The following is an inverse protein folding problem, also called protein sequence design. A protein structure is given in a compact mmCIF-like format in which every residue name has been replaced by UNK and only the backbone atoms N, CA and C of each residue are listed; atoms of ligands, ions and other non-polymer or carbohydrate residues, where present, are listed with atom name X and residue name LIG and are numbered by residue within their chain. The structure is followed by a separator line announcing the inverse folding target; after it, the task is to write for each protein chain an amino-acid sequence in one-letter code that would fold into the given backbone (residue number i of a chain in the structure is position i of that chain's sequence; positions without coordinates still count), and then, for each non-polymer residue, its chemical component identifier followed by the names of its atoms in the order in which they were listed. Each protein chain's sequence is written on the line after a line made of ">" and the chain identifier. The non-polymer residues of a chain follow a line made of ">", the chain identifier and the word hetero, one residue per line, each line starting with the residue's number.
data_IF_499007067636
#
_entry.id   IF_499007067636
#
_cell.length_a   1.000
_cell.length_b   1.000
_cell.length_c   1.000
_cell.angle_alpha   90.00
_cell.angle_beta   90.00
_cell.angle_gamma   90.00
#
_symmetry.space_group_name_H-M   'P 1'
#
loop_
_entity.id
_entity.type
_entity.pdbx_description
1 polymer ?
#
# COMPACT_ATOMS: atom_id res chain seq x y z
N UNK A 1 12.76 1.73 -6.28
CA UNK A 1 12.95 1.44 -4.90
C UNK A 1 11.55 0.57 -4.28
N UNK A 2 10.77 -0.01 -4.90
CA UNK A 2 9.95 -0.84 -4.71
C UNK A 2 10.44 -2.16 -3.11
N UNK A 3 11.95 -2.71 -3.42
CA UNK A 3 11.64 -3.94 -3.03
C UNK A 3 11.93 -3.28 -1.14
N UNK A 4 12.00 -2.01 -1.05
CA UNK A 4 12.52 -1.89 0.70
C UNK A 4 11.22 -1.63 1.34
N UNK A 5 10.20 -0.83 0.39
CA UNK A 5 8.54 0.08 0.99
C UNK A 5 7.66 -0.87 1.26
N UNK A 6 6.94 -1.75 0.36
CA UNK A 6 5.59 -2.25 1.15
C UNK A 6 6.15 -3.50 0.97
N UNK A 7 5.18 -4.56 2.13
CA UNK A 7 5.74 -5.76 3.02
C UNK A 7 4.25 -6.07 3.79
N UNK A 8 3.70 -7.53 2.97
CA UNK A 8 2.73 -7.40 3.53
C UNK A 8 2.76 -9.32 3.92
N UNK A 9 1.85 -9.16 5.00
CA UNK A 9 2.17 -11.26 5.09
C UNK A 9 0.52 -11.25 5.74
N UNK A 10 0.23 -12.53 4.75
CA UNK A 10 -1.13 -13.39 4.93
C UNK A 10 -1.29 -12.96 6.65
N UNK A 11 -2.82 -12.72 6.58
CA UNK A 11 -3.18 -12.78 8.15
C UNK A 11 -2.61 -12.60 8.76
N UNK A 12 -1.97 -11.80 9.00
CA UNK A 12 -0.88 -10.46 10.17
C UNK A 12 -0.78 -9.44 9.99
N UNK A 13 -0.89 -8.77 8.61
CA UNK A 13 -0.98 -7.31 7.81
C UNK A 13 -0.01 -7.25 7.37
N UNK A 14 0.13 -5.83 7.23
CA UNK A 14 1.40 -5.51 5.89
C UNK A 14 2.03 -3.78 6.62
N UNK A 15 3.03 -3.37 6.35
CA UNK A 15 3.45 -2.16 6.59
C UNK A 15 4.30 -1.58 4.75
N UNK A 16 4.20 -0.39 4.86
CA UNK A 16 5.17 0.67 4.07
C UNK A 16 5.71 1.35 4.65
N UNK A 17 7.03 1.21 4.60
CA UNK A 17 8.25 1.68 5.49
C UNK A 17 9.34 3.14 4.57
N UNK A 18 9.36 4.09 4.05
CA UNK A 18 9.24 4.98 3.40
C UNK A 18 9.96 6.54 4.46
N UNK A 19 9.95 7.79 3.54
CA UNK A 19 10.43 8.79 4.28
C UNK A 19 11.49 9.97 3.69
N UNK A 20 12.39 10.45 4.05
CA UNK A 20 13.33 11.00 3.60
C UNK A 20 14.27 10.12 3.79
N UNK A 21 14.61 9.19 4.41
CA UNK A 21 15.23 7.80 4.49
C UNK A 21 14.35 6.66 5.32
N UNK A 22 14.45 5.47 4.06
CA UNK A 22 14.15 4.39 4.76
C UNK A 22 14.54 3.24 5.93
N UNK A 23 13.92 2.68 7.17
CA UNK A 23 14.38 1.92 7.66
C UNK A 23 13.92 0.42 7.08
N UNK A 24 14.87 -0.29 6.53
CA UNK A 24 14.75 -1.62 6.00
C UNK A 24 14.13 -2.87 7.02
N UNK A 25 14.60 -2.28 8.16
CA UNK A 25 14.40 -2.87 9.47
C UNK A 25 13.15 -2.98 10.13
N UNK A 26 12.30 -2.01 10.12
CA UNK A 26 11.03 -1.71 10.26
C UNK A 26 9.80 -3.23 10.11
N UNK A 27 9.92 -3.87 9.16
CA UNK A 27 9.07 -4.94 9.09
C UNK A 27 9.00 -5.91 9.94
N UNK A 28 10.84 -6.28 10.05
CA UNK A 28 11.43 -7.60 11.01
C UNK A 28 10.58 -7.05 12.51
N UNK A 29 10.71 -6.13 12.60
CA UNK A 29 10.46 -5.70 13.99
C UNK A 29 8.96 -5.55 14.10
N UNK A 30 8.18 -5.08 13.48
CA UNK A 30 6.73 -4.98 13.30
C UNK A 30 5.84 -6.42 13.30
N UNK A 31 6.39 -7.40 12.53
CA UNK A 31 5.52 -8.74 11.86
C UNK A 31 5.77 -9.33 13.37
N UNK A 32 6.31 -9.79 14.28
CA UNK A 32 6.14 -10.36 15.34
C UNK A 32 5.50 -9.89 16.72
N UNK A 33 5.15 -8.99 16.27
CA UNK A 33 4.38 -7.68 17.23
C UNK A 33 2.89 -8.09 16.70
N UNK A 34 2.53 -7.86 15.14
CA UNK A 34 1.38 -8.38 14.46
C UNK A 34 0.90 -9.78 14.58
N UNK A 35 2.07 -10.53 14.59
CA UNK A 35 1.45 -12.15 14.71
C UNK A 35 1.39 -12.65 15.97
N UNK A 36 1.38 -11.61 17.06
CA UNK A 36 1.20 -11.34 18.18
C UNK A 36 -0.26 -10.93 18.40
N UNK A 37 -1.01 -10.40 17.61
CA UNK A 37 -2.19 -9.25 17.92
C UNK A 37 -2.14 -8.29 18.22
N UNK A 38 -0.65 -7.47 18.30
CA UNK A 38 -0.98 -6.34 18.48
C UNK A 38 -1.49 -5.43 17.71
N UNK A 39 -2.30 -4.34 18.44
CA UNK A 39 -2.79 -3.12 17.33
C UNK A 39 -1.94 -2.38 16.46
N UNK A 40 -1.72 -2.13 15.54
CA UNK A 40 -1.12 -1.58 14.36
C UNK A 40 -0.46 -0.27 14.99
N UNK A 41 -1.53 0.53 15.73
CA UNK A 41 -0.91 1.46 16.97
C UNK A 41 0.21 1.66 17.54
N UNK A 42 -0.15 0.48 18.50
CA UNK A 42 0.73 0.28 19.25
C UNK A 42 2.22 -0.84 18.71
N UNK A 43 1.92 -1.23 17.64
CA UNK A 43 3.49 -1.97 17.19
C UNK A 43 4.13 -1.16 16.28
N UNK A 44 3.27 0.01 16.23
CA UNK A 44 4.47 1.32 15.66
C UNK A 44 4.69 2.23 16.56
N UNK A 45 3.84 2.44 17.49
CA UNK A 45 5.14 3.03 18.38
C UNK A 45 5.76 2.22 18.77
N UNK A 46 5.89 1.01 19.11
CA UNK A 46 7.21 0.42 19.72
C UNK A 46 8.48 0.67 18.89
N UNK A 47 8.18 0.14 17.94
CA UNK A 47 9.21 0.49 16.43
C UNK A 47 10.11 2.18 16.50
N UNK A 48 9.01 2.64 16.26
CA UNK A 48 9.37 4.39 16.02
C UNK A 48 10.25 4.74 17.53
N UNK A 49 9.30 4.03 19.21
CA UNK A 49 10.30 4.74 20.07
C UNK A 49 11.65 3.94 20.49
N UNK A 50 12.27 2.77 19.20
CA UNK A 50 13.61 2.16 19.26
C UNK A 50 14.55 2.76 18.08
N UNK A 51 13.39 3.54 17.43
CA UNK A 51 14.56 4.10 16.39
C UNK A 51 15.06 5.72 16.83
N UNK A 52 16.12 6.02 16.85
CA UNK A 52 16.99 7.44 16.93
C UNK A 52 16.62 8.08 15.75
N UNK A 53 16.30 7.61 14.87
CA UNK A 53 16.47 8.23 13.31
C UNK A 53 14.60 8.62 13.12
N UNK A 54 13.87 7.97 13.70
CA UNK A 54 12.19 8.28 13.54
C UNK A 54 11.72 9.53 12.71
N UNK A 55 12.62 10.72 13.52
CA UNK A 55 12.13 12.28 12.41
C UNK A 55 11.84 11.93 11.21
N UNK A 56 13.11 11.40 10.73
CA UNK A 56 13.32 11.12 8.99
C UNK A 56 12.75 9.69 8.15
N UNK A 57 11.70 9.13 9.18
CA UNK A 57 10.75 8.27 9.08
C UNK A 57 9.28 8.27 8.33
N UNK A 58 8.81 8.06 7.28
CA UNK A 58 6.90 7.88 6.97
C UNK A 58 7.08 6.32 7.34
N UNK A 59 6.27 5.70 7.98
CA UNK A 59 5.84 4.42 8.21
C UNK A 59 4.37 4.09 8.47
N UNK A 60 3.72 3.47 7.55
CA UNK A 60 2.11 2.84 7.49
C UNK A 60 2.49 1.74 7.76
N UNK A 61 1.27 1.38 8.80
CA UNK A 61 1.33 -0.02 9.33
C UNK A 61 -0.46 0.02 9.47
N UNK A 62 -0.48 -1.98 8.67
CA UNK A 62 -2.06 -1.96 9.08
C UNK A 62 -1.99 -3.20 9.72
N UNK A 63 -2.62 -3.73 11.02
CA UNK A 63 -3.26 -4.99 11.16
C UNK A 63 -4.03 -6.06 10.58
N UNK A 64 -4.26 -7.61 11.12
CA UNK A 64 -4.53 -7.69 10.25
C UNK A 64 -6.36 -7.58 10.43
N UNK A 65 -6.94 -6.94 11.40
CA UNK A 65 -7.99 -6.48 11.51
C UNK A 65 -8.72 -5.18 11.10
N UNK A 66 -7.29 -4.71 9.54
CA UNK A 66 -7.47 -3.89 9.06
C UNK A 66 -7.61 -2.25 9.43
N UNK A 67 -7.11 -2.74 10.94
CA UNK A 67 -7.28 -1.10 11.69
C UNK A 67 -5.69 -0.36 11.32
N UNK A 68 -5.19 0.92 10.86
CA UNK A 68 -4.11 1.45 10.70
C UNK A 68 -3.05 2.48 11.23
N UNK A 69 -2.25 2.38 11.21
CA UNK A 69 -1.74 3.80 11.70
C UNK A 69 -0.57 4.37 11.55
N UNK A 70 -0.20 5.45 10.99
CA UNK A 70 0.64 6.20 10.36
C UNK A 70 1.76 7.23 11.37
N UNK A 71 2.82 6.79 11.03
CA UNK A 71 4.28 7.84 11.91
C UNK A 71 4.83 8.28 10.83
N UNK A 72 4.69 9.76 10.89
CA UNK A 72 5.63 10.89 9.91
C UNK A 72 6.90 11.62 10.62
N UNK A 73 7.60 11.37 10.48
CA UNK A 73 8.43 12.15 11.00
C UNK A 73 8.77 13.83 10.93
N UNK A 74 9.06 14.84 11.57
CA UNK A 74 9.01 15.38 11.18
C UNK A 74 10.37 16.52 10.24
N UNK A 75 11.09 15.74 9.93
CA UNK A 75 12.15 15.74 8.53
C UNK A 75 11.62 14.94 7.49
N UNK A 76 10.29 14.56 7.18
CA UNK A 76 10.67 14.54 6.12
C UNK A 76 10.21 15.59 5.40
N UNK A 77 10.29 15.29 3.93
CA UNK A 77 9.75 16.45 3.17
C UNK A 77 8.65 16.60 2.86
N UNK A 78 7.71 18.40 2.57
CA UNK A 78 6.26 18.21 2.74
C UNK A 78 6.47 17.87 0.71
N UNK A 79 5.29 17.66 0.22
CA UNK A 79 3.87 17.67 1.36
C UNK A 79 3.71 16.11 1.76
N UNK A 80 3.59 16.39 3.16
CA UNK A 80 3.52 14.57 3.66
C UNK A 80 1.82 14.87 3.83
N UNK A 81 1.53 13.81 3.55
CA UNK A 81 0.13 13.30 4.08
C UNK A 81 -0.30 11.91 4.11
N UNK A 82 -1.67 11.62 5.00
CA UNK A 82 -2.07 9.83 4.90
C UNK A 82 -3.66 10.27 4.73
N UNK A 83 -4.57 9.41 4.27
CA UNK A 83 -5.69 8.79 4.60
C UNK A 83 -5.61 7.72 4.95
N UNK A 84 -6.76 7.15 6.01
CA UNK A 84 -6.81 5.77 6.87
C UNK A 84 -8.26 5.54 6.45
N UNK A 85 -8.67 4.26 6.98
CA UNK A 85 -10.56 4.01 7.07
C UNK A 85 -10.16 2.34 7.31
N UNK A 86 -10.96 1.74 8.04
CA UNK A 86 -10.82 0.79 8.14
C UNK A 86 -10.46 -0.39 7.03
N UNK A 87 -9.61 -1.13 6.61
CA UNK A 87 -8.89 -2.15 5.55
C UNK A 87 -8.67 -1.18 4.63
N UNK A 88 -8.48 0.04 4.32
CA UNK A 88 -7.52 0.90 3.31
C UNK A 88 -6.76 2.10 4.14
N UNK A 89 -5.85 1.96 3.48
CA UNK A 89 -4.50 3.38 4.32
C UNK A 89 -3.62 3.70 3.13
N UNK A 90 -3.13 4.95 2.74
CA UNK A 90 -2.92 5.63 2.27
C UNK A 90 -1.64 6.67 2.60
N UNK A 91 -0.64 7.05 2.53
CA UNK A 91 0.34 7.38 3.12
C UNK A 91 1.63 8.02 1.91
N UNK A 92 2.12 8.97 2.00
CA UNK A 92 3.03 9.86 1.31
C UNK A 92 4.00 10.62 1.78
N UNK A 93 4.63 11.50 1.20
CA UNK A 93 6.13 12.59 1.65
C UNK A 93 6.29 12.84 0.09
N UNK A 94 6.97 13.87 0.36
CA UNK A 94 7.56 15.08 -1.07
C UNK A 94 6.52 14.47 -2.10
N UNK A 95 5.25 15.03 -1.69
CA UNK A 95 3.73 15.05 -2.94
C UNK A 95 3.81 16.55 -3.48
N UNK A 96 3.27 16.36 -4.61
CA UNK A 96 2.87 17.71 -5.17
C UNK A 96 1.97 18.36 -4.13
N UNK A 97 0.70 17.73 -3.32
CA UNK A 97 -0.31 18.15 -2.55
C UNK A 97 -0.60 17.25 -2.18
N UNK A 98 -1.87 17.05 -0.96
CA UNK A 98 -2.77 16.50 -0.39
C UNK A 98 -3.74 15.58 -1.17
N UNK A 99 -4.23 16.22 -2.16
CA UNK A 99 -4.85 15.87 -3.36
C UNK A 99 -4.30 14.40 -4.13
N UNK A 100 -2.82 13.95 -3.93
CA UNK A 100 -2.33 13.17 -4.73
C UNK A 100 -2.77 11.60 -3.67
N UNK A 101 -3.05 12.03 -2.01
CA UNK A 101 -3.28 10.94 -1.24
C UNK A 101 -5.07 10.82 -1.58
N UNK A 102 -5.68 11.70 -1.52
CA UNK A 102 -6.67 11.83 -1.80
C UNK A 102 -6.88 10.57 -3.14
N UNK A 103 -6.98 11.98 -4.07
CA UNK A 103 -7.09 10.68 -5.39
C UNK A 103 -6.83 9.45 -5.23
N UNK A 104 -5.53 8.78 -4.93
CA UNK A 104 -5.49 7.42 -4.39
C UNK A 104 -6.48 6.65 -3.75
N UNK A 105 -7.08 7.26 -2.46
CA UNK A 105 -7.63 6.73 -1.81
C UNK A 105 -8.87 6.58 -2.08
N UNK A 106 -9.44 8.00 -2.87
CA UNK A 106 -10.91 7.75 -3.40
C UNK A 106 -11.40 6.83 -4.69
N UNK A 107 -10.15 7.05 -5.28
CA UNK A 107 -10.22 6.26 -6.81
C UNK A 107 -10.39 4.52 -5.95
N UNK A 108 -9.39 3.60 -5.07
CA UNK A 108 -9.69 2.93 -4.27
C UNK A 108 -11.22 2.39 -3.93
N UNK A 109 -11.53 3.51 -3.16
CA UNK A 109 -12.71 2.85 -2.55
C UNK A 109 -14.13 2.81 -3.49
N UNK A 110 -13.92 4.05 -4.40
CA UNK A 110 -14.82 3.85 -5.25
C UNK A 110 -14.42 2.67 -6.56
N UNK A 111 -14.02 2.10 -6.77
CA UNK A 111 -13.25 0.72 -7.37
C UNK A 111 -14.11 -0.29 -6.69
N UNK A 112 -13.81 -0.33 -5.51
CA UNK A 112 -13.75 -1.50 -4.68
C UNK A 112 -14.81 -1.75 -3.18
N UNK A 113 -15.55 -0.36 -3.20
CA UNK A 113 -16.48 -0.35 -2.07
C UNK A 113 -18.04 0.16 -2.85
N UNK A 114 -19.23 -0.55 -1.89
CA UNK A 114 -20.66 -0.30 -2.29
C UNK A 114 -20.71 1.28 -1.68
N UNK A 115 -20.26 1.46 -0.33
CA UNK A 115 -20.79 2.64 0.23
C UNK A 115 -19.60 3.69 0.09
N UNK A 116 -18.84 3.46 -0.95
CA UNK A 116 -17.39 4.62 -1.37
C UNK A 116 -17.84 6.03 -0.79
N UNK A 117 -18.87 6.84 -1.08
CA UNK A 117 -18.96 8.11 -0.50
C UNK A 117 -19.57 8.35 0.54
N UNK A 118 -20.00 7.33 1.26
CA UNK A 118 -20.16 7.45 2.88
C UNK A 118 -19.06 7.45 3.50
N UNK A 119 -17.95 6.58 3.25
CA UNK A 119 -16.91 6.24 3.45
C UNK A 119 -15.72 8.03 3.12
N UNK A 120 -15.91 8.35 2.44
CA UNK A 120 -15.37 9.45 1.77
C UNK A 120 -15.57 10.54 2.75
N UNK A 121 -16.76 10.67 2.69
CA UNK A 121 -17.68 11.47 3.96
C UNK A 121 -17.14 11.25 5.05
N UNK A 122 -16.51 10.44 5.87
CA UNK A 122 -16.45 9.53 7.10
C UNK A 122 -17.64 9.45 8.27
N UNK A 123 -18.71 8.76 7.37
CA UNK A 123 -19.93 8.50 7.79
C UNK A 123 -20.11 7.32 8.08
N UNK A 124 -19.36 6.72 7.61
CA UNK A 124 -19.21 4.67 7.67
C UNK A 124 -17.96 4.60 7.26
N UNK A 125 -17.69 2.83 7.65
CA UNK A 125 -16.36 1.95 7.28
C UNK A 125 -16.57 1.45 6.05
N UNK A 126 -15.61 0.93 5.17
CA UNK A 126 -15.70 0.62 3.99
C UNK A 126 -16.53 -0.67 4.10
N UNK A 127 -17.42 -0.38 3.08
CA UNK A 127 -18.43 -2.05 2.83
C UNK A 127 -17.86 -2.47 1.70
N UNK A 128 -16.81 -3.33 1.35
CA UNK A 128 -15.98 -3.73 0.22
C UNK A 128 -17.43 -5.03 -0.68
N UNK A 129 -16.87 -4.81 -2.05
CA UNK A 129 -17.86 -5.41 -3.00
C UNK A 129 -17.73 -7.15 -2.87
N UNK A 130 -18.55 -7.56 -2.69
CA UNK A 130 -18.01 -9.26 -2.85
C UNK A 130 -17.19 -9.25 -4.35
N UNK A 131 -16.27 -10.25 -3.88
CA UNK A 131 -15.09 -10.33 -4.75
C UNK A 131 -14.26 -9.41 -5.46
N UNK A 132 -14.03 -8.13 -4.90
CA UNK A 132 -13.42 -7.40 -5.37
C UNK A 132 -11.89 -7.41 -5.28
N UNK A 133 -11.19 -8.69 -4.57
CA UNK A 133 -9.97 -9.29 -4.53
C UNK A 133 -9.76 -9.53 -5.47
N UNK A 134 -10.67 -10.13 -6.66
CA UNK A 134 -10.83 -10.68 -8.13
C UNK A 134 -9.84 -9.34 -8.76
N UNK A 135 -10.15 -7.79 -8.62
CA UNK A 135 -9.83 -7.17 -9.59
C UNK A 135 -9.11 -6.30 -9.17
N UNK A 136 -8.55 -6.41 -7.93
CA UNK A 136 -7.25 -6.27 -7.03
C UNK A 136 -6.57 -5.37 -7.86
N UNK A 137 -5.60 -6.16 -8.36
CA UNK A 137 -4.20 -5.61 -9.03
C UNK A 137 -4.79 -4.73 -9.88
N UNK A 138 -5.94 -5.19 -10.60
CA UNK A 138 -5.91 -3.54 -11.89
C UNK A 138 -6.50 -2.38 -10.65
N UNK A 139 -6.94 -2.49 -9.88
CA UNK A 139 -8.11 -1.46 -9.24
C UNK A 139 -6.87 -0.54 -8.16
N UNK A 140 -5.81 -1.44 -7.86
CA UNK A 140 -4.43 -0.82 -7.55
C UNK A 140 -3.78 -0.15 -8.48
N UNK A 141 -3.33 -0.29 -9.61
CA UNK A 141 -2.69 0.08 -10.64
C UNK A 141 -3.58 1.18 -10.73
N UNK A 142 -4.92 1.31 -11.33
CA UNK A 142 -5.94 2.56 -11.69
C UNK A 142 -5.97 3.79 -10.82
N UNK A 143 -5.73 3.34 -8.98
CA UNK A 143 -5.66 4.03 -8.30
C UNK A 143 -4.12 4.74 -8.06
N UNK A 144 -3.24 4.42 -7.98
CA UNK A 144 -1.80 4.58 -8.25
C UNK A 144 -2.17 5.71 -9.87
N UNK A 145 -2.69 5.48 -10.63
CA UNK A 145 -2.32 6.23 -11.76
C UNK A 145 -3.19 7.53 -11.39
N UNK A 146 -4.87 7.53 -10.71
CA UNK A 146 -5.79 8.48 -10.17
C UNK A 146 -4.14 9.77 -9.27
N UNK A 147 -3.30 8.86 -8.60
CA UNK A 147 -2.27 9.71 -7.93
C UNK A 147 -1.31 10.70 -8.43
N UNK A 148 -1.01 9.72 -9.35
CA UNK A 148 0.17 10.08 -10.56
C UNK A 148 -0.85 11.96 -11.13
N UNK A 149 -1.88 11.68 -11.44
CA UNK A 149 -2.61 12.58 -12.38
C UNK A 149 -3.41 13.86 -11.61
N UNK A 150 -3.13 13.17 -10.31
CA UNK A 150 -3.12 14.31 -8.88
C UNK A 150 -1.96 15.07 -9.12
N UNK A 151 -0.59 14.54 -9.50
CA UNK A 151 0.58 15.35 -9.96
C UNK A 151 1.51 14.39 -8.67
N UNK A 152 1.55 13.81 -8.24
CA UNK A 152 2.32 12.56 -7.62
C UNK A 152 3.68 12.70 -6.92
N UNK A 153 4.44 12.27 -7.04
CA UNK A 153 5.89 12.54 -6.57
C UNK A 153 6.73 14.00 -7.13
N UNK A 154 7.21 14.86 -6.52
CA UNK A 154 7.32 16.34 -7.33
C UNK A 154 8.67 15.94 -7.66
N UNK A 155 9.71 15.01 -7.79
CA UNK A 155 10.24 14.66 -8.28
C UNK A 155 10.10 13.42 -9.62
N UNK A 156 8.92 13.76 -9.61
CA UNK A 156 8.90 12.42 -10.90
C UNK A 156 8.50 10.78 -10.21
N UNK A 157 7.91 10.25 -10.72
CA UNK A 157 8.03 8.61 -10.44
C UNK A 157 8.48 7.99 -11.43
N UNK A 158 9.66 7.14 -11.17
CA UNK A 158 10.50 6.21 -11.94
C UNK A 158 10.14 4.65 -11.60
N UNK A 159 9.53 4.39 -10.14
CA UNK A 159 9.42 2.90 -9.71
C UNK A 159 8.19 2.92 -9.03
N UNK A 160 7.20 1.77 -9.18
CA UNK A 160 5.98 1.35 -9.03
C UNK A 160 6.16 -0.09 -8.85
N UNK A 161 5.53 -0.64 -8.02
CA UNK A 161 5.18 -2.04 -7.39
C UNK A 161 3.86 -2.40 -6.60
N UNK A 162 3.64 -3.75 -6.59
CA UNK A 162 2.23 -4.14 -6.14
C UNK A 162 3.08 -5.46 -4.97
N UNK A 163 2.59 -5.64 -4.53
CA UNK A 163 2.73 -7.28 -3.73
C UNK A 163 0.83 -6.73 -2.91
N UNK A 164 0.76 -8.38 -3.36
CA UNK A 164 -1.15 -9.42 -2.77
C UNK A 164 -0.41 -10.32 -2.19
N UNK A 165 -1.40 -10.37 -0.80
CA UNK A 165 -1.19 -11.43 -0.28
C UNK A 165 -2.49 -12.21 -0.25
N UNK A 166 -2.66 -13.54 -0.33
CA UNK A 166 -4.29 -14.11 -0.12
C UNK A 166 -4.10 -15.28 0.70
N UNK A 167 -5.18 -15.42 1.19
CA UNK A 167 -5.66 -17.03 1.45
C UNK A 167 -5.89 -18.33 0.42
N UNK A 168 -6.47 -17.29 -0.94
CA UNK A 168 -6.98 -18.33 -1.82
C UNK A 168 -6.12 -18.43 -3.09
N UNK A 169 -4.85 -17.81 -2.77
CA UNK A 169 -3.94 -17.74 -4.25
C UNK A 169 -2.38 -17.25 -3.85
N UNK A 170 -1.81 -18.10 -4.62
CA UNK A 170 -0.55 -17.60 -4.30
C UNK A 170 -0.04 -15.73 -4.82
N UNK A 171 0.70 -15.70 -3.86
CA UNK A 171 0.98 -13.96 -3.63
C UNK A 171 1.76 -13.74 -5.02
N UNK A 172 1.40 -12.22 -5.24
CA UNK A 172 1.84 -11.51 -6.33
C UNK A 172 2.07 -10.61 -6.01
N UNK A 173 3.61 -10.62 -6.55
CA UNK A 173 4.68 -8.86 -6.44
C UNK A 173 5.55 -8.80 -8.03
N UNK A 174 4.75 -7.67 -8.38
CA UNK A 174 5.06 -6.65 -9.42
C UNK A 174 5.87 -5.63 -9.20
N UNK A 175 6.95 -5.71 -10.19
CA UNK A 175 7.98 -4.16 -9.80
C UNK A 175 8.27 -3.82 -11.00
N UNK A 176 8.18 -2.61 -11.33
CA UNK A 176 8.96 -1.70 -12.33
C UNK A 176 9.92 -0.99 -11.16
N UNK A 177 11.13 -1.30 -11.45
CA UNK A 177 11.98 -0.80 -10.51
C UNK A 177 13.30 0.64 -11.05
N UNK A 178 12.60 0.66 -12.20
CA UNK A 178 13.01 1.74 -12.61
C UNK A 178 12.53 1.92 -14.17
N UNK A 179 12.11 3.01 -14.43
CA UNK A 179 11.04 3.23 -15.77
C UNK A 179 11.91 4.80 -16.20
N UNK A 180 12.03 4.63 -17.69
CA UNK A 180 12.06 6.28 -18.19
C UNK A 180 10.71 6.24 -19.38
N UNK A 181 9.88 5.56 -19.50
CA UNK A 181 8.98 5.83 -20.26
C UNK A 181 7.37 5.68 -19.60
N UNK A 182 6.42 5.67 -19.89
CA UNK A 182 5.01 5.45 -19.18
C UNK A 182 5.06 4.29 -18.00
N UNK A 183 5.25 4.76 -16.75
CA UNK A 183 5.26 3.85 -15.75
C UNK A 183 4.05 2.84 -15.44
N UNK A 184 3.10 3.60 -15.73
CA UNK A 184 1.49 2.90 -14.94
C UNK A 184 1.53 1.87 -16.25
N UNK A 185 1.51 2.18 -17.58
CA UNK A 185 1.58 1.20 -18.72
C UNK A 185 2.18 0.34 -18.52
N UNK A 186 3.48 0.42 -17.95
CA UNK A 186 4.67 -0.60 -17.97
C UNK A 186 4.11 -1.43 -16.49
N UNK A 187 3.61 -1.16 -15.37
CA UNK A 187 2.81 -2.14 -14.70
C UNK A 187 1.66 -2.40 -14.47
N UNK A 188 0.71 -1.90 -15.43
CA UNK A 188 -0.32 -2.59 -16.15
C UNK A 188 -0.13 -3.67 -16.82
N UNK A 189 1.10 -4.04 -17.82
CA UNK A 189 1.70 -4.43 -18.79
C UNK A 189 2.06 -5.93 -17.87
N UNK A 190 2.83 -6.10 -16.76
CA UNK A 190 3.07 -6.99 -15.84
C UNK A 190 1.66 -7.50 -15.18
N UNK A 191 0.24 -6.77 -14.99
CA UNK A 191 -0.51 -7.37 -14.78
C UNK A 191 -1.23 -8.08 -15.24
N UNK A 192 -1.34 -7.91 -16.64
CA UNK A 192 -1.97 -8.71 -17.58
C UNK A 192 -0.95 -9.79 -18.09
N UNK A 193 0.38 -9.82 -17.81
CA UNK A 193 1.38 -11.00 -18.39
C UNK A 193 0.89 -11.58 -16.81
N UNK A 194 0.36 -11.12 -15.61
CA UNK A 194 -0.55 -12.23 -14.49
C UNK A 194 -1.39 -13.32 -14.88
N UNK A 195 -2.32 -11.90 -15.45
CA UNK A 195 -4.02 -12.67 -16.10
C UNK A 195 -3.91 -13.38 -17.11
N UNK A 196 -2.40 -13.66 -17.78
CA UNK A 196 -2.40 -14.21 -19.21
C UNK A 196 -2.44 -15.87 -19.14
N UNK A 197 -3.80 -16.64 -19.55
CA UNK A 197 -3.56 -18.10 -19.69
C UNK A 197 -3.03 -19.02 -18.56
N UNK A 198 -1.69 -19.35 -19.45
CA UNK A 198 -0.55 -19.96 -19.05
C UNK A 198 -0.13 -19.47 -18.18
N UNK A 199 0.07 -18.42 -17.48
CA UNK A 199 0.50 -17.75 -16.38
C UNK A 199 -0.34 -17.86 -15.27
N UNK A 200 -1.79 -17.57 -15.47
CA UNK A 200 -2.53 -17.68 -14.69
C UNK A 200 -3.31 -19.31 -13.93
N UNK A 201 -2.94 -20.23 -15.06
CA UNK A 201 -2.56 -21.94 -14.77
C UNK A 201 -2.27 -21.93 -13.82
N UNK A 202 -0.86 -21.77 -14.06
CA UNK A 202 0.39 -22.20 -13.10
C UNK A 202 0.26 -21.67 -11.79
N UNK A 203 -0.30 -20.14 -11.51
CA UNK A 203 -0.58 -19.91 -10.23
C UNK A 203 -1.40 -20.78 -9.54
N UNK A 204 -2.98 -20.81 -10.12
CA UNK A 204 -3.35 -21.53 -9.99
C UNK A 204 -3.02 -23.14 -9.35
N UNK A 205 -2.08 -23.94 -9.96
CA UNK A 205 -1.49 -24.88 -9.72
C UNK A 205 -0.55 -25.21 -8.26
N UNK A 206 0.12 -23.91 -7.98
CA UNK A 206 0.98 -23.67 -6.69
C UNK A 206 -0.18 -24.22 -5.24
N UNK A 207 1.06 -24.69 -4.71
CA UNK A 207 0.28 -24.52 -3.04
C UNK A 207 -0.21 -23.24 -2.66
N UNK A 208 -1.43 -23.47 -2.13
CA UNK A 208 -1.83 -22.10 -1.05
C UNK A 208 -1.45 -21.85 0.41
N UNK A 209 -0.54 -23.13 1.00
CA UNK A 209 0.14 -22.79 1.72
C UNK A 209 1.17 -23.77 1.93
#
# INVERSE_FOLDING_TARGET
>A
MGGYVHHAWRGVGACATQGLTTNPWYPRALRPLLEQGAEASSALQRVISADSGAARRQCLVMDANGRAAVHSGADNLPCVASRLATGVAVAGNMLAGDRVVHALFESFLRANCDNSEAVLNGREAPNYRDNYETGLPESLVTSLASALDAGGDVRGARSAALRIESFASAPIDLRVDWSEGDLISQLQGLVQRVRAPEFAEFLASLPAR
#
